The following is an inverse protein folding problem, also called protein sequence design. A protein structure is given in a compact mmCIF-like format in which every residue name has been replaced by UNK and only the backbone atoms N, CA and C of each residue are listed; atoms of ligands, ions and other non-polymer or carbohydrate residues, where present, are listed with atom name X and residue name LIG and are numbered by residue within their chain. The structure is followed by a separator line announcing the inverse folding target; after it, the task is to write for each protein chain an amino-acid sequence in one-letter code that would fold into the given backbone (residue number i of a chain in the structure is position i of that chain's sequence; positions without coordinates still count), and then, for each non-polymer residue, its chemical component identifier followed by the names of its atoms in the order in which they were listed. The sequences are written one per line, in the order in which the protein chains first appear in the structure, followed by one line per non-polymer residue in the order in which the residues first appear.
data_IF_446196956519
#
_entry.id   IF_446196956519
#
_cell.length_a   1.000
_cell.length_b   1.000
_cell.length_c   1.000
_cell.angle_alpha   90.00
_cell.angle_beta   90.00
_cell.angle_gamma   90.00
#
_symmetry.space_group_name_H-M   'P 1'
#
loop_
_entity.id
_entity.type
_entity.pdbx_description
1 polymer ?
#
# COMPACT_ATOMS: atom_id res chain seq x y z
N UNK A 1 0.51 -14.39 3.31
CA UNK A 1 1.67 -13.26 3.63
C UNK A 1 0.50 -13.08 5.09
N UNK A 2 1.40 -13.13 6.19
CA UNK A 2 0.45 -12.41 7.61
C UNK A 2 0.42 -10.94 7.06
N UNK A 3 -1.01 -9.93 7.84
CA UNK A 3 -0.86 -8.45 7.52
C UNK A 3 0.12 -8.30 8.56
N UNK A 4 0.51 -9.01 9.72
CA UNK A 4 1.35 -8.93 11.12
C UNK A 4 2.99 -9.54 11.21
N UNK A 5 3.83 -8.81 11.12
CA UNK A 5 4.64 -9.16 11.74
C UNK A 5 5.44 -9.11 13.43
N UNK A 6 5.46 -9.87 14.23
CA UNK A 6 6.32 -9.01 15.58
C UNK A 6 7.19 -9.78 16.06
N UNK A 7 8.19 -9.30 16.24
CA UNK A 7 9.83 -10.02 16.80
C UNK A 7 10.05 -8.76 17.93
N UNK A 8 10.15 -9.52 19.22
CA UNK A 8 10.69 -8.74 20.71
C UNK A 8 9.84 -7.09 21.11
N UNK A 9 8.41 -7.30 20.75
CA UNK A 9 7.61 -6.68 20.86
C UNK A 9 7.22 -5.72 19.86
N UNK A 10 8.35 -5.45 18.88
CA UNK A 10 8.19 -4.66 17.58
C UNK A 10 7.18 -5.05 16.45
N UNK A 11 6.27 -4.18 16.01
CA UNK A 11 5.02 -4.93 15.08
C UNK A 11 5.53 -4.19 13.98
N UNK A 12 5.48 -4.29 12.95
CA UNK A 12 5.35 -4.75 11.01
C UNK A 12 3.84 -4.42 10.75
N UNK A 13 3.54 -3.53 9.72
CA UNK A 13 2.32 -3.84 9.01
C UNK A 13 2.28 -3.52 7.66
N UNK A 14 1.74 -5.38 6.54
CA UNK A 14 1.91 -4.64 5.37
C UNK A 14 0.48 -5.04 4.93
N UNK A 15 -0.12 -4.20 4.81
CA UNK A 15 -1.73 -3.93 4.59
C UNK A 15 -1.73 -3.35 3.12
N UNK A 16 -2.04 -3.75 2.14
CA UNK A 16 -2.65 -3.17 0.64
C UNK A 16 -3.81 -4.07 0.26
N UNK A 17 -5.11 -3.28 1.14
CA UNK A 17 -6.46 -3.89 0.64
C UNK A 17 -6.76 -4.45 -0.73
N UNK A 18 -6.67 -3.66 -1.77
CA UNK A 18 -6.57 -3.49 -2.92
C UNK A 18 -5.44 -4.18 -4.04
N UNK A 19 -4.36 -4.78 -3.05
CA UNK A 19 -3.57 -6.23 -3.32
C UNK A 19 -4.16 -7.59 -3.27
N UNK A 20 -4.84 -7.62 -1.77
CA UNK A 20 -5.27 -8.66 -1.21
C UNK A 20 -6.32 -9.00 -1.75
N UNK A 21 -7.46 -8.67 -2.08
CA UNK A 21 -8.53 -9.00 -2.60
C UNK A 21 -8.34 -9.54 -4.05
N UNK A 22 -7.61 -8.83 -4.89
CA UNK A 22 -7.20 -9.77 -6.49
C UNK A 22 -6.23 -11.00 -6.20
N UNK A 23 -5.75 -11.10 -5.38
CA UNK A 23 -4.61 -11.98 -5.11
C UNK A 23 -5.76 -13.05 -4.33
N UNK A 24 -6.85 -13.06 -3.87
CA UNK A 24 -7.78 -14.35 -3.58
C UNK A 24 -9.08 -14.21 -4.17
N UNK A 25 -9.09 -13.56 -5.25
CA UNK A 25 -10.14 -13.79 -6.37
C UNK A 25 -8.73 -14.63 -7.21
N UNK A 26 -7.99 -14.30 -7.80
CA UNK A 26 -6.83 -15.16 -8.73
C UNK A 26 -6.81 -16.71 -8.29
N UNK A 27 -6.55 -16.89 -6.69
CA UNK A 27 -6.26 -18.09 -5.88
C UNK A 27 -7.12 -18.81 -6.02
N UNK A 28 -8.62 -18.09 -5.82
CA UNK A 28 -9.83 -18.95 -5.98
C UNK A 28 -10.03 -19.39 -4.37
N UNK A 29 -9.49 -18.29 -3.74
CA UNK A 29 -9.57 -18.76 -2.06
C UNK A 29 -10.48 -17.55 -1.95
N UNK A 30 -11.35 -17.67 -0.30
CA UNK A 30 -12.13 -16.57 0.09
C UNK A 30 -11.84 -16.65 1.14
N UNK A 31 -11.80 -15.51 2.15
CA UNK A 31 -11.95 -15.63 3.56
C UNK A 31 -12.93 -16.15 4.15
N UNK A 32 -12.18 -16.73 5.39
CA UNK A 32 -13.20 -17.39 6.54
C UNK A 32 -13.74 -15.74 7.24
N UNK A 33 -14.74 -15.98 8.13
CA UNK A 33 -15.81 -15.14 8.52
C UNK A 33 -14.80 -13.86 9.95
N UNK A 34 -14.04 -15.10 10.33
CA UNK A 34 -12.76 -14.37 11.65
C UNK A 34 -11.97 -13.28 10.44
N UNK A 35 -11.52 -14.26 9.25
CA UNK A 35 -10.23 -12.98 8.21
C UNK A 35 -11.29 -11.69 8.20
N UNK A 36 -12.53 -12.03 7.76
CA UNK A 36 -13.18 -10.69 7.21
C UNK A 36 -13.13 -9.56 8.05
N UNK A 37 -14.04 -10.51 9.26
CA UNK A 37 -14.17 -9.53 10.54
C UNK A 37 -12.84 -8.78 11.10
N UNK A 38 -11.48 -9.49 11.21
CA UNK A 38 -10.58 -9.03 11.60
C UNK A 38 -9.93 -7.92 10.42
N UNK A 39 -9.99 -8.15 9.08
CA UNK A 39 -9.92 -7.00 7.80
C UNK A 39 -10.75 -5.84 8.01
N UNK A 40 -11.81 -5.96 8.16
CA UNK A 40 -13.05 -4.90 8.24
C UNK A 40 -12.27 -4.13 10.00
N UNK A 41 -11.95 -5.00 10.79
CA UNK A 41 -11.70 -3.68 12.29
C UNK A 41 -10.70 -3.25 12.02
N UNK A 42 -9.63 -3.81 11.33
CA UNK A 42 -8.16 -3.25 10.98
C UNK A 42 -8.27 -1.85 10.11
N UNK A 43 -9.13 -2.06 9.06
CA UNK A 43 -9.43 -0.61 8.27
C UNK A 43 -10.29 0.03 8.81
N UNK A 44 -11.19 -0.35 9.90
CA UNK A 44 -11.72 0.80 11.03
C UNK A 44 -10.81 1.55 11.83
N UNK A 45 -9.76 1.04 12.22
CA UNK A 45 -8.52 1.24 13.31
C UNK A 45 -7.77 2.71 12.18
N UNK A 46 -6.93 2.17 11.10
CA UNK A 46 -6.63 2.63 10.70
C UNK A 46 -6.99 4.34 9.96
N UNK A 47 -8.41 3.78 10.06
CA UNK A 47 -9.42 4.98 9.59
C UNK A 47 -9.59 5.81 11.08
N UNK A 48 -9.51 5.64 12.23
CA UNK A 48 -10.21 6.43 13.49
C UNK A 48 -8.94 6.77 14.23
N UNK A 49 -7.60 5.75 13.47
CA UNK A 49 -5.86 6.65 14.14
C UNK A 49 -5.68 7.72 13.05
N UNK A 50 -6.11 7.65 11.76
CA UNK A 50 -5.58 8.25 10.56
C UNK A 50 -5.13 9.82 11.11
N UNK A 51 -3.92 10.20 11.09
CA UNK A 51 -3.72 11.94 10.89
C UNK A 51 -3.75 12.59 9.49
N UNK A 52 -4.41 13.41 9.23
CA UNK A 52 -4.67 14.23 7.56
C UNK A 52 -4.01 15.47 8.15
N UNK A 53 -2.76 15.49 6.57
CA UNK A 53 -2.12 16.84 6.45
C UNK A 53 -2.11 17.23 5.23
N UNK A 54 -2.18 17.80 4.77
CA UNK A 54 -1.37 19.11 3.66
C UNK A 54 -0.08 19.20 3.48
N UNK A 55 0.19 18.79 2.34
CA UNK A 55 1.46 19.22 1.97
C UNK A 55 1.74 20.37 1.01
N UNK A 56 2.46 21.60 1.46
CA UNK A 56 3.02 22.69 0.70
C UNK A 56 4.00 22.13 -0.09
N UNK A 57 3.98 23.49 -1.29
CA UNK A 57 5.46 23.27 -1.83
C UNK A 57 6.70 23.18 -1.62
N UNK A 58 7.37 22.53 -1.61
CA UNK A 58 9.10 22.68 -0.75
C UNK A 58 8.85 21.86 0.39
N UNK A 59 7.62 21.26 0.91
CA UNK A 59 7.75 20.35 2.29
C UNK A 59 8.09 18.63 1.48
N UNK A 60 8.74 18.05 2.77
CA UNK A 60 8.66 16.62 2.09
C UNK A 60 7.98 15.77 3.78
N UNK A 61 7.70 14.41 3.28
CA UNK A 61 7.56 13.43 3.87
C UNK A 61 7.66 12.25 3.93
N UNK A 62 8.47 11.69 4.75
CA UNK A 62 9.38 10.62 5.09
C UNK A 62 8.30 9.77 6.08
N UNK A 63 7.83 8.63 5.79
CA UNK A 63 6.70 7.16 5.85
C UNK A 63 7.84 6.24 6.34
N UNK A 64 7.79 5.09 7.46
CA UNK A 64 8.44 4.19 7.87
C UNK A 64 7.44 3.34 6.84
N UNK A 65 7.77 2.67 6.02
CA UNK A 65 6.77 1.62 5.56
C UNK A 65 6.17 0.38 5.81
N UNK A 66 6.85 -0.09 7.11
CA UNK A 66 6.92 -1.11 7.97
C UNK A 66 6.32 -0.70 9.07
N UNK A 67 5.93 0.43 9.55
CA UNK A 67 5.25 0.80 10.49
C UNK A 67 3.39 1.60 10.92
N UNK A 68 3.45 2.15 9.26
CA UNK A 68 2.47 2.69 9.13
C UNK A 68 2.00 3.00 7.63
N UNK A 69 0.78 2.72 7.35
CA UNK A 69 -0.04 2.78 6.04
C UNK A 69 -0.53 4.01 5.83
N UNK A 70 -0.12 4.74 4.71
CA UNK A 70 -0.57 5.44 4.13
C UNK A 70 -1.24 5.97 3.25
N UNK A 71 -2.29 6.95 2.70
CA UNK A 71 -3.24 7.03 1.78
C UNK A 71 -3.31 8.72 1.15
N UNK A 72 -3.80 8.41 0.58
CA UNK A 72 -4.14 10.16 -0.46
C UNK A 72 -5.87 10.72 -0.12
N UNK A 73 -6.47 11.39 -0.02
CA UNK A 73 -7.95 11.77 -0.12
C UNK A 73 -8.17 12.02 -1.19
N UNK A 74 -9.39 11.71 -1.37
CA UNK A 74 -9.82 12.52 -3.09
C UNK A 74 -9.37 13.89 -3.44
N UNK A 75 -9.79 13.63 -4.77
CA UNK A 75 -9.19 15.64 -4.79
C UNK A 75 -9.55 15.37 -6.62
N UNK A 76 -9.91 16.73 -7.33
CA UNK A 76 -10.44 16.78 -8.42
C UNK A 76 -8.88 17.25 -8.68
N UNK A 77 -7.72 16.45 -10.44
CA UNK A 77 -6.96 16.98 -10.85
C UNK A 77 -7.07 18.27 -11.84
N UNK A 78 -6.53 19.41 -11.36
CA UNK A 78 -6.45 20.44 -12.25
C UNK A 78 -5.91 19.79 -13.74
N UNK A 79 -6.97 20.38 -14.75
CA UNK A 79 -6.16 20.39 -16.56
C UNK A 79 -5.12 21.73 -16.70
N UNK A 80 -5.21 22.28 -15.80
CA UNK A 80 -3.78 23.27 -15.84
C UNK A 80 -2.44 23.05 -15.11
N UNK A 81 -1.14 22.10 -16.24
CA UNK A 81 -0.16 21.91 -15.79
C UNK A 81 0.50 22.60 -13.97
N UNK A 82 0.19 23.83 -14.45
CA UNK A 82 0.29 24.97 -13.40
C UNK A 82 -0.04 24.33 -12.11
N UNK A 83 -1.28 24.06 -12.15
CA UNK A 83 -1.83 23.96 -10.79
C UNK A 83 -2.31 22.60 -10.53
N UNK A 84 -1.75 21.54 -11.33
CA UNK A 84 -1.85 19.97 -11.13
C UNK A 84 -1.01 20.11 -10.21
N UNK A 85 -1.42 18.89 -8.84
CA UNK A 85 -0.83 18.63 -7.67
C UNK A 85 0.51 17.76 -8.47
N UNK A 86 1.26 18.52 -8.07
CA UNK A 86 2.81 17.67 -8.52
C UNK A 86 3.50 16.80 -7.06
N UNK A 87 4.47 15.77 -6.98
CA UNK A 87 4.84 15.02 -6.01
C UNK A 87 5.94 14.43 -6.61
N UNK A 88 7.47 14.53 -5.86
CA UNK A 88 8.44 13.62 -6.12
C UNK A 88 8.19 12.62 -5.09
N UNK A 89 8.28 11.41 -5.77
CA UNK A 89 8.36 9.91 -4.64
C UNK A 89 9.67 9.13 -4.74
N UNK A 90 10.25 9.05 -4.14
CA UNK A 90 11.35 8.24 -3.88
C UNK A 90 11.23 7.22 -3.01
N UNK A 91 11.88 5.62 -2.69
CA UNK A 91 12.10 4.85 -2.22
C UNK A 91 13.15 4.50 -1.20
N UNK A 92 13.47 4.64 -0.34
CA UNK A 92 14.60 4.41 0.55
C UNK A 92 14.57 3.23 1.19
N UNK A 93 15.89 2.19 1.16
CA UNK A 93 16.33 1.03 1.73
C UNK A 93 17.26 1.01 2.97
N UNK A 94 16.85 0.37 4.11
CA UNK A 94 18.27 0.46 4.96
C UNK A 94 19.12 -0.59 4.86
N UNK A 95 20.27 -0.77 4.60
CA UNK A 95 21.47 -1.51 4.41
C UNK A 95 20.85 -3.15 5.20
N UNK A 96 21.01 -4.24 4.44
CA UNK A 96 20.52 -5.46 5.55
C UNK A 96 21.27 -5.03 7.27
N UNK A 97 22.32 -4.97 7.02
CA UNK A 97 22.88 -5.45 8.52
C UNK A 97 23.00 -4.47 9.44
N UNK A 98 22.33 -3.13 9.00
CA UNK A 98 21.34 -2.11 9.83
C UNK A 98 20.05 -2.32 9.52
N UNK A 99 19.09 -3.30 9.73
CA UNK A 99 17.44 -3.27 9.80
C UNK A 99 17.41 -3.92 11.71
N UNK A 100 17.07 -3.04 11.82
CA UNK A 100 16.70 -2.93 13.07
C UNK A 100 14.73 -3.70 12.99
N UNK A 101 14.38 -3.75 12.37
CA UNK A 101 12.73 -4.43 12.05
C UNK A 101 12.50 -5.75 12.00
N UNK A 102 11.47 -6.18 13.25
CA UNK A 102 11.39 -7.54 13.65
C UNK A 102 10.51 -8.25 12.39
N UNK A 103 11.41 -8.28 11.00
CA UNK A 103 10.64 -9.34 9.62
C UNK A 103 10.97 -10.02 9.69
N UNK A 104 9.86 -10.83 10.05
CA UNK A 104 10.68 -12.42 9.46
C UNK A 104 10.27 -12.85 8.18
N UNK A 105 11.15 -13.62 7.26
CA UNK A 105 11.04 -14.19 5.87
C UNK A 105 9.44 -14.42 5.81
N UNK A 106 8.78 -14.77 6.19
CA UNK A 106 7.36 -14.79 6.15
C UNK A 106 6.72 -12.86 5.75
N UNK A 107 7.13 -12.47 5.79
CA UNK A 107 6.66 -10.83 5.66
C UNK A 107 7.16 -10.65 4.41
N UNK A 108 7.99 -10.95 3.72
CA UNK A 108 8.63 -10.97 2.18
C UNK A 108 7.86 -11.80 1.19
N UNK A 109 6.97 -11.29 0.31
CA UNK A 109 6.01 -12.22 -0.65
C UNK A 109 6.80 -11.43 -2.12
N UNK A 110 7.68 -10.61 -1.80
CA UNK A 110 8.54 -10.36 -3.33
C UNK A 110 10.04 -11.21 -2.54
N UNK A 111 11.03 -11.62 -3.79
CA UNK A 111 12.12 -11.91 -3.58
C UNK A 111 12.42 -11.54 -5.18
N UNK A 112 12.90 -9.72 -5.32
CA UNK A 112 13.77 -9.77 -6.75
C UNK A 112 15.11 -10.85 -6.47
N UNK A 113 15.47 -10.62 -7.77
CA UNK A 113 16.48 -11.51 -8.34
C UNK A 113 17.51 -11.69 -7.27
N UNK A 114 18.08 -10.43 -7.05
CA UNK A 114 19.22 -9.91 -6.05
C UNK A 114 19.34 -9.76 -4.87
N UNK A 115 17.72 -10.57 -4.37
CA UNK A 115 17.28 -10.33 -2.82
C UNK A 115 16.68 -9.13 -2.12
N UNK A 116 17.32 -7.67 -2.73
CA UNK A 116 16.56 -6.48 -2.41
C UNK A 116 15.65 -6.36 -1.99
N UNK A 117 14.83 -5.32 -1.79
CA UNK A 117 13.78 -4.79 -1.53
C UNK A 117 12.97 -4.36 -2.56
N UNK A 118 11.87 -4.42 -2.51
CA UNK A 118 11.36 -3.58 -3.90
C UNK A 118 11.24 -4.79 -5.22
N UNK A 119 10.55 -4.00 -6.46
CA UNK A 119 10.43 -4.55 -7.38
C UNK A 119 11.62 -4.86 -8.16
N UNK A 120 11.87 -5.41 -8.93
CA UNK A 120 12.95 -5.48 -10.30
C UNK A 120 12.18 -4.66 -11.16
N UNK A 121 13.55 -4.09 -11.90
CA UNK A 121 12.91 -3.21 -12.88
C UNK A 121 12.25 -4.39 -14.40
N UNK A 122 11.22 -3.68 -14.33
CA UNK A 122 10.40 -4.32 -15.75
C UNK A 122 11.08 -4.15 -16.86
N UNK A 123 11.30 -5.01 -17.57
CA UNK A 123 12.09 -4.44 -18.83
C UNK A 123 11.45 -3.94 -19.99
N UNK A 124 11.41 -2.52 -19.87
CA UNK A 124 10.76 -1.93 -21.12
C UNK A 124 9.63 -0.89 -20.08
N UNK A 125 9.49 -1.02 -19.50
CA UNK A 125 8.97 0.46 -18.56
C UNK A 125 10.16 1.25 -17.84
N UNK A 126 10.98 1.75 -18.63
CA UNK A 126 11.85 2.88 -18.15
C UNK A 126 11.32 3.60 -19.07
N UNK A 127 11.47 4.47 -18.43
CA UNK A 127 10.93 6.26 -18.69
C UNK A 127 8.84 6.55 -18.38
N UNK A 128 8.20 5.41 -18.46
CA UNK A 128 6.79 4.80 -18.09
C UNK A 128 6.15 5.50 -16.92
N UNK A 129 5.88 6.41 -16.89
CA UNK A 129 4.94 6.99 -15.57
C UNK A 129 3.77 6.10 -15.01
N UNK A 130 4.22 5.62 -13.83
CA UNK A 130 2.97 4.36 -13.37
C UNK A 130 1.80 4.70 -13.08
N UNK A 131 0.80 5.07 -13.65
CA UNK A 131 -0.18 5.16 -13.64
C UNK A 131 -1.07 3.77 -13.12
N UNK A 132 -2.00 3.68 -12.16
CA UNK A 132 -2.68 2.88 -12.45
C UNK A 132 -3.96 2.97 -13.16
N UNK A 133 -3.78 2.26 -14.16
CA UNK A 133 -4.05 1.79 -15.37
C UNK A 133 -5.05 0.35 -15.39
N UNK A 134 -6.10 0.52 -15.61
CA UNK A 134 -6.88 -0.71 -15.21
C UNK A 134 -7.57 -1.06 -16.72
N UNK A 135 -6.47 -0.57 -17.68
CA UNK A 135 -7.19 -0.45 -19.10
C UNK A 135 -7.15 -2.19 -19.16
N UNK A 136 -6.35 -2.63 -18.98
CA UNK A 136 -6.08 -4.19 -19.39
C UNK A 136 -6.00 -5.15 -17.98
N UNK A 137 -7.63 -4.83 -17.32
CA UNK A 137 -8.09 -5.53 -16.68
C UNK A 137 -9.37 -5.96 -16.83
N UNK A 138 -10.06 -6.84 -16.62
CA UNK A 138 -11.46 -6.82 -16.81
C UNK A 138 -12.35 -5.46 -15.54
N UNK A 139 -13.33 -5.25 -16.09
CA UNK A 139 -14.49 -4.41 -15.41
C UNK A 139 -14.70 -4.62 -13.84
N UNK A 140 -15.00 -5.82 -14.20
CA UNK A 140 -15.54 -6.62 -12.49
C UNK A 140 -14.53 -6.28 -11.40
N UNK A 141 -13.25 -6.53 -11.93
CA UNK A 141 -11.76 -6.57 -11.41
C UNK A 141 -11.44 -5.04 -11.02
N UNK A 142 -12.03 -3.89 -11.94
CA UNK A 142 -11.22 -3.03 -12.06
C UNK A 142 -12.08 -2.20 -10.51
N UNK A 143 -13.98 -2.55 -10.89
CA UNK A 143 -14.37 -2.10 -9.96
C UNK A 143 -14.08 -2.71 -8.47
N UNK A 144 -13.66 -4.08 -8.38
CA UNK A 144 -13.67 -4.40 -7.21
C UNK A 144 -12.06 -3.96 -6.43
N UNK A 145 -11.10 -3.13 -7.07
CA UNK A 145 -9.94 -2.40 -7.11
C UNK A 145 -10.53 -0.71 -6.68
N UNK A 146 -11.62 -0.11 -6.97
CA UNK A 146 -12.10 0.77 -6.76
C UNK A 146 -12.67 0.74 -5.25
N UNK A 147 -13.67 -0.79 -4.90
CA UNK A 147 -14.25 -0.53 -4.14
C UNK A 147 -13.09 -0.84 -2.40
N UNK A 148 -12.39 -1.43 -2.81
CA UNK A 148 -10.97 -1.83 -1.99
C UNK A 148 -10.62 -0.30 -1.58
N UNK A 149 -10.17 0.67 -2.18
CA UNK A 149 -9.89 1.30 -1.75
C UNK A 149 -10.67 2.46 -1.13
N UNK A 150 -11.66 2.42 -1.24
CA UNK A 150 -12.65 3.08 -0.42
C UNK A 150 -12.39 2.97 1.10
N UNK A 151 -12.14 4.03 1.65
CA UNK A 151 -12.26 4.25 3.38
C UNK A 151 -13.59 3.68 4.30
N UNK A 152 -13.39 2.98 4.95
CA UNK A 152 -14.79 2.37 5.90
C UNK A 152 -15.04 4.07 6.47
N UNK A 153 -16.20 4.18 6.48
CA UNK A 153 -16.91 5.54 7.26
C UNK A 153 -16.17 5.44 9.05
N UNK A 154 -16.09 6.67 9.68
CA UNK A 154 -15.48 6.57 11.04
C UNK A 154 -16.65 6.21 11.70
N UNK A 155 -16.81 5.62 13.22
CA UNK A 155 -17.44 5.64 13.97
C UNK A 155 -17.35 6.76 14.58
N UNK A 156 -18.53 7.91 14.43
CA UNK A 156 -18.52 9.02 15.43
C UNK A 156 -18.95 9.02 16.92
#
# INVERSE_FOLDING_TARGET
MPVFSQVDGRVCINFTYSSILPAMKTLGREFTPEQNEAIELLRRVLVEQQVEFRLESGEAAVANNFAMCHSRSDFVSSTDPKKARCFLRAWMEVPREDRRLPLGREYFHMENKDMRLGYDVVPGRDGSIARNDYKNVDAELADMFKAAQVKPKPSR
#
